data_IF_338740360737
#
_entry.id   IF_338740360737
#
_cell.length_a   1.000
_cell.length_b   1.000
_cell.length_c   1.000
_cell.angle_alpha   90.00
_cell.angle_beta   90.00
_cell.angle_gamma   90.00
#
_symmetry.space_group_name_H-M   'P 1'
#
loop_
_entity.id
_entity.type
_entity.pdbx_description
1 polymer ?
#
# COMPACT_ATOMS: atom_id res chain seq x y z
N UNK A 1 -4.89 2.94 -17.90
CA UNK A 1 -5.06 3.69 -16.81
C UNK A 1 -6.74 3.36 -16.15
N UNK A 2 -5.97 2.26 -15.27
CA UNK A 2 -7.58 1.52 -14.62
C UNK A 2 -8.42 1.99 -14.00
N UNK A 3 -9.64 2.98 -13.67
CA UNK A 3 -10.32 3.89 -12.97
C UNK A 3 -10.60 2.21 -12.24
N UNK A 4 -10.21 2.78 -10.55
CA UNK A 4 -10.89 1.72 -9.83
C UNK A 4 -12.45 1.88 -9.75
N UNK A 5 -12.84 0.56 -9.61
CA UNK A 5 -14.38 0.45 -10.20
C UNK A 5 -14.97 0.87 -9.32
N UNK A 6 -16.16 1.53 -9.17
CA UNK A 6 -17.49 2.43 -8.81
C UNK A 6 -17.61 1.33 -7.08
N UNK A 7 -17.70 0.10 -7.49
CA UNK A 7 -17.70 -1.07 -5.85
C UNK A 7 -16.55 -0.85 -5.26
N UNK A 8 -15.46 -0.97 -5.97
CA UNK A 8 -14.43 -0.54 -4.80
C UNK A 8 -14.03 0.47 -4.33
N UNK A 9 -14.35 1.74 -4.42
CA UNK A 9 -14.75 3.20 -4.21
C UNK A 9 -15.67 3.03 -2.73
N UNK A 10 -16.42 2.73 -3.56
CA UNK A 10 -18.13 2.33 -2.84
C UNK A 10 -17.69 1.59 -1.06
N UNK A 11 -16.91 0.33 -1.41
CA UNK A 11 -16.41 -0.56 -0.43
C UNK A 11 -15.26 0.33 0.71
N UNK A 12 -14.42 0.61 0.51
CA UNK A 12 -13.65 1.15 0.92
C UNK A 12 -13.72 2.80 1.73
N UNK A 13 -14.44 3.35 0.91
CA UNK A 13 -15.63 4.73 1.51
C UNK A 13 -15.96 4.00 3.04
N UNK A 14 -16.95 3.04 2.83
CA UNK A 14 -17.87 2.52 4.01
C UNK A 14 -16.85 1.78 5.08
N UNK A 15 -15.46 1.35 4.51
CA UNK A 15 -14.39 0.97 5.52
C UNK A 15 -14.20 1.61 6.29
N UNK A 16 -13.90 3.54 6.06
CA UNK A 16 -13.59 4.37 6.39
C UNK A 16 -14.58 5.47 7.87
N UNK A 17 -15.69 5.39 7.08
CA UNK A 17 -16.77 5.91 7.85
C UNK A 17 -17.46 4.62 8.58
N UNK A 18 -17.12 3.65 8.82
CA UNK A 18 -17.52 2.40 9.83
C UNK A 18 -17.42 3.17 10.98
N UNK A 19 -18.30 3.16 12.09
CA UNK A 19 -18.51 3.30 13.48
C UNK A 19 -19.46 2.63 14.25
N UNK A 20 -19.22 1.09 13.64
CA UNK A 20 -19.48 -0.08 14.91
C UNK A 20 -18.57 -0.29 15.54
N UNK A 21 -18.70 -0.47 16.94
CA UNK A 21 -17.88 -0.86 17.80
C UNK A 21 -18.72 -2.24 18.72
N UNK A 22 -17.66 -3.14 18.69
CA UNK A 22 -18.07 -4.56 19.31
C UNK A 22 -17.19 -4.02 20.53
N UNK A 23 -18.04 -4.35 21.70
CA UNK A 23 -18.13 -4.32 23.32
C UNK A 23 -17.92 -5.85 23.68
N UNK A 24 -16.31 -6.27 24.39
CA UNK A 24 -16.38 -7.27 24.96
C UNK A 24 -15.93 -7.66 26.32
N UNK A 25 -16.80 -8.23 27.13
CA UNK A 25 -16.78 -8.07 28.60
C UNK A 25 -17.54 -9.18 29.29
N UNK A 26 -17.09 -10.35 30.28
CA UNK A 26 -17.78 -10.79 30.66
C UNK A 26 -18.76 -10.09 31.97
N UNK A 27 -18.36 -9.22 32.11
CA UNK A 27 -19.07 -8.17 33.08
C UNK A 27 -20.36 -7.40 32.22
N UNK A 28 -21.45 -7.72 32.65
CA UNK A 28 -22.89 -7.11 32.06
C UNK A 28 -22.88 -5.68 32.12
N UNK A 29 -23.07 -5.49 33.38
CA UNK A 29 -23.19 -4.27 33.85
C UNK A 29 -21.96 -3.32 32.69
N UNK A 30 -20.77 -3.58 32.56
CA UNK A 30 -19.57 -2.69 32.21
C UNK A 30 -20.14 -2.81 30.87
N UNK A 31 -20.53 -3.92 30.35
CA UNK A 31 -20.74 -3.93 28.52
C UNK A 31 -21.98 -2.96 28.33
N UNK A 32 -22.62 -2.86 29.54
CA UNK A 32 -23.90 -1.07 29.44
C UNK A 32 -23.41 -0.01 29.72
N UNK A 33 -22.65 0.47 30.17
CA UNK A 33 -22.01 1.40 30.82
C UNK A 33 -21.06 1.59 29.75
N UNK A 34 -20.53 0.83 28.70
CA UNK A 34 -19.58 1.68 27.71
C UNK A 34 -20.55 1.67 26.16
N UNK A 35 -22.09 0.93 26.54
CA UNK A 35 -22.92 1.13 25.11
C UNK A 35 -23.27 2.60 25.58
N UNK A 36 -23.90 2.85 26.77
CA UNK A 36 -24.43 4.24 27.28
C UNK A 36 -23.49 5.26 26.80
N UNK A 37 -22.28 5.22 26.84
CA UNK A 37 -21.32 5.97 26.67
C UNK A 37 -21.03 6.39 25.47
N UNK A 38 -20.83 5.66 24.40
CA UNK A 38 -20.34 5.46 23.13
C UNK A 38 -22.01 5.81 21.99
N UNK A 39 -22.65 5.27 22.84
CA UNK A 39 -24.27 5.78 21.44
C UNK A 39 -25.02 6.89 21.51
N UNK A 40 -24.61 7.85 22.14
CA UNK A 40 -24.71 9.53 22.16
C UNK A 40 -23.67 10.08 21.50
N UNK A 41 -22.35 9.32 21.28
CA UNK A 41 -21.84 10.57 20.27
C UNK A 41 -21.64 9.66 18.54
N UNK A 42 -22.61 8.93 18.24
CA UNK A 42 -22.86 8.33 16.81
C UNK A 42 -22.03 7.09 17.08
N UNK A 43 -21.99 6.22 17.64
CA UNK A 43 -21.48 4.75 17.59
C UNK A 43 -22.37 4.07 17.73
N UNK A 44 -22.55 2.75 16.51
CA UNK A 44 -23.27 2.06 16.79
C UNK A 44 -22.88 0.33 17.82
N UNK A 45 -23.27 0.13 18.92
CA UNK A 45 -23.17 -0.79 19.46
C UNK A 45 -23.56 -2.36 19.95
N UNK A 46 -22.07 -2.96 19.41
CA UNK A 46 -22.60 -4.40 19.70
C UNK A 46 -21.63 -5.22 20.93
N UNK A 47 -22.58 -6.11 21.83
CA UNK A 47 -21.96 -6.26 23.20
C UNK A 47 -21.71 -8.33 22.40
N UNK A 48 -20.74 -8.35 23.46
CA UNK A 48 -20.18 -9.30 23.26
C UNK A 48 -20.05 -10.26 24.98
N UNK A 49 -20.44 -11.23 25.52
CA UNK A 49 -20.43 -11.68 26.94
C UNK A 49 -18.87 -12.49 27.24
N UNK A 50 -18.88 -12.97 25.67
CA UNK A 50 -17.66 -14.20 25.91
C UNK A 50 -16.80 -13.71 24.27
N UNK A 51 -15.90 -14.61 24.53
CA UNK A 51 -14.41 -14.65 23.24
C UNK A 51 -15.55 -15.36 22.11
N UNK A 52 -16.19 -16.25 22.53
CA UNK A 52 -16.91 -17.38 21.33
C UNK A 52 -18.02 -16.23 20.75
N UNK A 53 -18.80 -15.20 21.41
CA UNK A 53 -19.81 -14.67 21.07
C UNK A 53 -19.20 -13.60 19.72
N UNK A 54 -17.77 -13.24 20.85
CA UNK A 54 -16.82 -11.82 19.90
C UNK A 54 -16.91 -12.53 18.78
N UNK A 55 -16.10 -13.60 18.01
CA UNK A 55 -15.69 -14.00 17.10
C UNK A 55 -17.41 -14.18 16.31
N UNK A 56 -18.28 -15.02 16.93
CA UNK A 56 -19.47 -14.73 16.10
C UNK A 56 -20.03 -13.74 15.11
N UNK A 57 -19.68 -12.62 15.90
CA UNK A 57 -20.52 -11.26 15.56
C UNK A 57 -19.06 -10.63 14.44
N UNK A 58 -17.84 -11.07 14.99
CA UNK A 58 -16.71 -10.18 13.69
C UNK A 58 -17.22 -11.40 12.18
N UNK A 59 -17.63 -12.69 12.17
CA UNK A 59 -17.74 -13.37 10.93
C UNK A 59 -18.70 -12.77 10.68
N UNK A 60 -20.20 -12.00 11.83
CA UNK A 60 -21.16 -11.99 10.53
C UNK A 60 -21.68 -10.20 10.67
N UNK A 61 -20.43 -9.57 11.11
CA UNK A 61 -20.30 -8.00 10.95
C UNK A 61 -19.11 -7.40 10.84
N UNK A 62 -19.16 -6.04 10.47
CA UNK A 62 -18.28 -5.43 10.45
C UNK A 62 -17.63 -3.93 11.90
N UNK A 63 -16.62 -4.41 11.91
CA UNK A 63 -16.90 -3.68 13.28
C UNK A 63 -15.00 -2.62 13.43
N UNK A 64 -15.60 -1.53 13.65
CA UNK A 64 -14.60 -0.67 13.44
C UNK A 64 -13.34 -0.18 14.53
N UNK A 65 -14.56 -0.47 15.57
CA UNK A 65 -13.09 -0.66 16.89
C UNK A 65 -13.90 -2.00 18.20
N UNK A 66 -12.89 -2.54 18.68
CA UNK A 66 -13.35 -3.78 19.56
C UNK A 66 -12.77 -3.28 20.97
N UNK A 67 -13.45 -3.19 21.41
CA UNK A 67 -13.06 -2.70 23.39
C UNK A 67 -13.05 -3.97 23.94
N UNK A 68 -12.18 -4.80 24.35
CA UNK A 68 -11.92 -6.63 24.46
C UNK A 68 -11.67 -6.20 26.26
N UNK A 69 -11.99 -6.76 26.99
CA UNK A 69 -11.75 -7.32 28.42
C UNK A 69 -10.55 -8.15 28.43
N UNK A 70 -9.97 -7.87 29.17
CA UNK A 70 -8.78 -8.82 29.08
C UNK A 70 -9.13 -10.37 30.21
N UNK A 71 -9.28 -9.66 31.06
CA UNK A 71 -9.98 -10.88 32.19
C UNK A 71 -11.49 -11.55 32.23
N UNK A 72 -11.16 -12.45 31.01
CA UNK A 72 -12.73 -13.24 30.80
C UNK A 72 -12.60 -14.48 31.56
N UNK A 73 -13.60 -14.98 31.95
CA UNK A 73 -13.50 -17.14 32.23
C UNK A 73 -13.49 -17.48 30.52
N UNK A 74 -12.86 -18.55 30.73
CA UNK A 74 -12.49 -19.42 29.47
C UNK A 74 -11.50 -18.99 28.69
N UNK A 75 -12.00 -18.28 27.28
CA UNK A 75 -10.99 -18.05 26.48
C UNK A 75 -10.45 -16.41 27.16
N UNK A 76 -8.86 -16.45 26.97
CA UNK A 76 -8.46 -15.06 27.44
C UNK A 76 -8.53 -14.09 26.28
N UNK A 77 -9.01 -13.03 26.70
CA UNK A 77 -9.03 -11.73 25.96
C UNK A 77 -7.78 -11.42 25.16
N UNK A 78 -6.80 -11.60 25.64
CA UNK A 78 -5.52 -11.32 24.78
C UNK A 78 -5.08 -12.47 23.73
N UNK A 79 -5.74 -13.84 23.93
CA UNK A 79 -6.18 -14.87 22.74
C UNK A 79 -7.16 -13.83 21.39
N UNK A 80 -8.30 -13.34 22.09
CA UNK A 80 -9.29 -13.15 21.27
C UNK A 80 -8.85 -11.59 20.41
N UNK A 81 -7.88 -10.76 21.21
CA UNK A 81 -7.18 -9.84 20.73
C UNK A 81 -6.14 -10.54 19.43
N UNK A 82 -5.17 -10.90 19.60
CA UNK A 82 -4.30 -11.33 19.14
C UNK A 82 -4.97 -12.22 17.59
N UNK A 83 -6.12 -12.56 17.62
CA UNK A 83 -6.66 -13.56 16.84
C UNK A 83 -7.40 -11.94 15.36
N UNK A 84 -7.97 -10.85 16.54
CA UNK A 84 -8.56 -10.27 15.55
C UNK A 84 -7.81 -9.33 15.09
N UNK A 85 -6.54 -8.73 15.73
CA UNK A 85 -5.37 -8.02 15.06
C UNK A 85 -4.74 -8.81 14.10
N UNK A 86 -4.71 -10.12 13.82
CA UNK A 86 -4.61 -11.16 12.79
C UNK A 86 -5.38 -11.13 11.45
N UNK A 87 -6.89 -11.60 11.81
CA UNK A 87 -7.62 -12.22 10.79
C UNK A 87 -8.50 -10.49 10.11
N UNK A 88 -8.57 -9.42 11.58
CA UNK A 88 -9.51 -8.07 10.98
C UNK A 88 -8.29 -7.23 11.05
N UNK A 89 -6.99 -6.94 10.20
CA UNK A 89 -6.15 -5.85 10.45
C UNK A 89 -7.09 -4.11 10.14
N UNK A 90 -8.27 -4.47 9.43
CA UNK A 90 -8.92 -2.88 9.49
C UNK A 90 -9.59 -2.56 10.79
N UNK A 91 -9.53 -3.30 11.50
CA UNK A 91 -10.29 -3.44 13.33
C UNK A 91 -9.30 -2.68 14.09
N UNK A 92 -9.26 -2.18 14.45
CA UNK A 92 -8.99 -1.58 16.12
C UNK A 92 -8.71 -2.19 17.24
N UNK A 93 -7.84 -2.80 17.97
CA UNK A 93 -8.59 -2.98 19.50
C UNK A 93 -7.93 -2.33 20.40
N UNK A 94 -8.52 -1.77 21.45
CA UNK A 94 -8.60 -1.26 22.41
C UNK A 94 -8.76 -2.21 23.80
N UNK A 95 -7.80 -2.73 24.41
CA UNK A 95 -7.93 -3.78 25.96
C UNK A 95 -8.40 -2.81 26.75
N UNK A 96 -9.28 -3.57 27.85
CA UNK A 96 -9.73 -3.11 28.90
C UNK A 96 -9.32 -4.10 29.72
N UNK A 97 -8.89 -3.20 31.07
CA UNK A 97 -7.80 -4.74 32.08
C UNK A 97 -8.15 -3.98 33.98
N UNK A 98 -8.49 -4.91 34.71
CA UNK A 98 -8.72 -4.61 35.57
C UNK A 98 -7.25 -4.26 36.55
N UNK A 99 -6.45 -4.81 35.87
CA UNK A 99 -4.93 -4.60 36.49
C UNK A 99 -4.15 -4.08 35.69
N UNK A 100 -3.40 -3.04 37.30
CA UNK A 100 -2.52 -1.93 36.71
C UNK A 100 -1.12 -2.55 36.28
N UNK A 101 -1.02 -3.41 35.48
CA UNK A 101 0.03 -4.35 34.75
C UNK A 101 0.85 -3.54 33.22
N UNK A 102 1.60 -2.77 33.72
CA UNK A 102 2.55 -1.95 32.54
C UNK A 102 2.84 -2.77 31.35
N UNK A 103 2.93 -4.49 32.19
CA UNK A 103 3.61 -5.40 31.35
C UNK A 103 2.58 -6.18 30.12
N UNK A 104 1.54 -6.53 30.64
CA UNK A 104 0.07 -6.69 29.98
C UNK A 104 0.05 -5.14 29.01
N UNK A 105 -0.14 -4.42 29.49
CA UNK A 105 -0.37 -3.05 28.72
C UNK A 105 0.57 -3.03 27.71
N UNK A 106 2.11 -3.03 28.06
CA UNK A 106 2.97 -3.05 26.70
C UNK A 106 2.89 -3.97 25.54
N UNK A 107 2.70 -5.15 26.03
CA UNK A 107 2.60 -6.79 25.46
C UNK A 107 1.24 -6.50 24.52
N UNK A 108 0.20 -5.78 24.82
CA UNK A 108 -1.02 -5.53 24.45
C UNK A 108 -0.11 -4.95 22.84
N UNK A 109 0.33 -3.71 23.05
CA UNK A 109 0.51 -2.52 22.36
C UNK A 109 1.68 -2.99 21.77
N UNK A 110 3.20 -3.80 21.73
CA UNK A 110 3.99 -4.51 21.12
C UNK A 110 3.34 -5.44 19.70
N UNK A 111 1.90 -5.67 20.62
CA UNK A 111 1.10 -6.46 19.06
C UNK A 111 0.50 -6.13 18.20
N UNK A 112 0.25 -4.87 18.87
CA UNK A 112 -0.43 -3.87 17.34
C UNK A 112 -1.63 -3.35 18.10
N UNK A 113 -2.25 -3.45 19.51
CA UNK A 113 -3.55 -2.98 20.14
C UNK A 113 -3.68 -0.99 19.78
N UNK A 114 -4.19 -0.46 19.48
CA UNK A 114 -4.31 0.74 19.36
C UNK A 114 -4.23 2.08 20.72
N UNK A 115 -4.78 0.75 22.15
CA UNK A 115 -4.69 1.73 23.51
C UNK A 115 -5.25 0.65 24.54
N UNK A 116 -4.82 0.77 25.80
CA UNK A 116 -5.47 0.54 27.09
C UNK A 116 -6.57 1.38 27.38
N UNK A 117 -7.25 0.75 28.49
CA UNK A 117 -7.72 1.35 29.45
C UNK A 117 -8.27 0.22 30.74
N UNK A 118 -7.53 1.17 31.93
CA UNK A 118 -7.62 0.69 33.20
C UNK A 118 -9.10 0.47 33.63
N UNK A 119 -9.42 -0.23 34.72
CA UNK A 119 -10.98 -0.48 35.40
C UNK A 119 -10.40 0.03 37.08
N UNK A 120 -11.19 1.13 37.78
CA UNK A 120 -12.38 1.09 36.97
C UNK A 120 -11.56 3.01 36.04
N UNK A 121 -12.72 3.10 35.47
CA UNK A 121 -12.61 4.14 33.95
C UNK A 121 -13.20 4.95 34.57
N UNK A 122 -12.76 6.86 33.57
CA UNK A 122 -13.95 8.15 33.67
C UNK A 122 -14.67 7.84 32.17
N UNK A 123 -15.52 8.19 32.03
CA UNK A 123 -16.07 8.13 30.63
C UNK A 123 -15.29 9.21 29.91
N UNK A 124 -14.56 9.97 30.02
CA UNK A 124 -14.20 11.10 29.38
C UNK A 124 -12.57 9.79 28.80
N UNK A 125 -12.20 9.18 29.64
CA UNK A 125 -10.76 8.27 29.59
C UNK A 125 -11.64 7.42 28.27
N UNK A 126 -12.50 6.74 28.11
CA UNK A 126 -13.01 5.93 27.24
C UNK A 126 -13.45 6.50 25.86
N UNK A 127 -14.10 8.27 25.88
CA UNK A 127 -14.26 8.35 24.73
C UNK A 127 -12.95 8.82 24.09
N UNK A 128 -12.09 9.53 24.60
CA UNK A 128 -10.77 10.11 24.07
C UNK A 128 -9.95 8.61 23.37
N UNK A 129 -9.74 7.52 24.28
CA UNK A 129 -8.72 6.50 23.38
C UNK A 129 -9.86 5.56 22.46
N UNK A 130 -11.63 5.90 22.84
CA UNK A 130 -12.17 5.50 21.14
C UNK A 130 -11.86 6.39 20.03
N UNK A 131 -12.02 7.54 20.34
CA UNK A 131 -11.21 8.24 19.38
C UNK A 131 -10.14 8.91 18.82
N UNK A 132 -9.78 8.76 19.49
CA UNK A 132 -7.93 8.13 19.05
C UNK A 132 -7.61 6.86 18.08
N UNK A 133 -7.59 5.70 18.55
CA UNK A 133 -8.17 4.48 18.25
C UNK A 133 -8.85 4.56 16.94
N UNK A 134 -10.07 5.39 16.69
CA UNK A 134 -10.30 5.48 15.39
C UNK A 134 -9.69 6.41 14.31
N UNK A 135 -9.65 7.31 14.66
CA UNK A 135 -8.36 8.45 13.85
C UNK A 135 -7.23 7.63 13.47
N UNK A 136 -6.26 6.96 14.44
CA UNK A 136 -5.33 6.38 13.62
C UNK A 136 -5.50 4.95 13.24
N UNK A 137 -6.43 4.76 13.31
CA UNK A 137 -7.40 3.40 11.86
C UNK A 137 -7.33 4.22 11.35
N UNK A 138 -8.60 5.22 10.75
CA UNK A 138 -8.60 5.89 9.55
C UNK A 138 -7.25 6.16 8.65
N UNK A 139 -5.93 6.92 9.80
CA UNK A 139 -5.32 7.03 8.76
C UNK A 139 -4.08 5.96 8.60
N UNK A 140 -3.94 4.54 9.11
CA UNK A 140 -3.44 3.39 8.70
C UNK A 140 -4.08 2.64 7.48
N UNK A 141 -5.73 2.82 7.03
CA UNK A 141 -5.87 2.29 6.47
C UNK A 141 -5.46 3.50 5.00
N UNK A 142 -5.80 5.18 5.16
CA UNK A 142 -5.51 5.76 4.23
C UNK A 142 -4.23 6.09 3.80
N UNK A 143 -3.38 5.44 4.32
CA UNK A 143 -1.99 5.46 4.23
C UNK A 143 -1.96 4.34 3.27
N UNK A 144 -2.40 2.61 4.10
CA UNK A 144 -2.50 1.73 2.70
C UNK A 144 -2.75 1.68 1.72
N UNK A 145 -3.79 2.29 1.60
CA UNK A 145 -4.55 2.89 0.29
C UNK A 145 -3.54 3.50 -0.70
N UNK A 146 -3.00 4.92 -0.16
CA UNK A 146 -1.73 5.31 -0.30
C UNK A 146 -0.83 4.54 -1.15
N UNK A 147 -0.26 3.87 -0.39
CA UNK A 147 0.94 3.34 -0.66
C UNK A 147 0.52 2.19 -1.90
N UNK A 148 -0.75 1.87 -2.21
CA UNK A 148 -0.48 0.46 -2.87
C UNK A 148 -1.41 1.04 -4.19
N UNK A 149 -1.88 2.40 -4.14
CA UNK A 149 -1.95 3.55 -5.38
C UNK A 149 -0.57 3.69 -5.79
N UNK A 150 -0.16 4.11 -5.10
CA UNK A 150 1.53 4.72 -5.62
C UNK A 150 2.61 3.51 -6.04
N UNK A 151 2.00 1.79 -6.09
CA UNK A 151 2.98 1.15 -6.21
C UNK A 151 2.47 0.88 -7.54
N UNK A 152 1.19 0.90 -7.73
CA UNK A 152 0.26 0.84 -8.91
C UNK A 152 1.32 2.16 -9.91
N UNK A 153 0.69 3.07 -9.58
CA UNK A 153 1.49 4.23 -10.70
C UNK A 153 2.81 4.02 -10.84
N UNK A 154 4.00 4.16 -10.23
CA UNK A 154 5.37 3.35 -10.31
C UNK A 154 5.27 2.30 -11.63
N UNK A 155 4.65 1.08 -10.78
CA UNK A 155 4.90 0.24 -12.29
C UNK A 155 4.49 0.52 -13.30
N UNK A 156 3.46 1.15 -13.82
CA UNK A 156 2.51 1.49 -14.77
C UNK A 156 3.01 2.20 -15.92
N UNK A 157 3.80 3.61 -14.62
CA UNK A 157 4.86 4.46 -14.99
C UNK A 157 6.37 3.54 -15.54
N UNK A 158 7.13 2.61 -14.90
CA UNK A 158 8.26 1.94 -15.29
C UNK A 158 8.43 1.03 -16.67
N UNK A 159 7.12 0.43 -17.02
CA UNK A 159 7.04 -0.08 -17.95
C UNK A 159 6.28 1.01 -19.24
N UNK A 160 5.78 1.54 -19.19
CA UNK A 160 5.97 2.81 -20.38
C UNK A 160 6.92 3.27 -20.37
N UNK A 161 7.92 3.88 -19.81
CA UNK A 161 9.11 4.11 -19.88
C UNK A 161 10.24 3.04 -20.71
N UNK A 162 10.50 1.75 -20.04
CA UNK A 162 10.96 0.82 -20.72
C UNK A 162 10.38 0.60 -22.13
N UNK A 163 9.17 0.99 -22.08
CA UNK A 163 8.73 0.41 -23.88
C UNK A 163 9.51 1.51 -24.93
N UNK A 164 9.08 3.03 -23.98
CA UNK A 164 10.10 4.15 -24.75
C UNK A 164 11.08 4.24 -25.08
N UNK A 165 12.19 3.83 -24.14
CA UNK A 165 13.26 3.50 -24.20
C UNK A 165 13.96 2.38 -25.30
N UNK A 166 13.22 1.28 -25.58
CA UNK A 166 13.19 0.12 -26.34
C UNK A 166 12.78 0.44 -28.11
N UNK A 167 11.67 1.65 -28.15
CA UNK A 167 10.97 2.25 -29.00
C UNK A 167 12.62 3.13 -29.63
N UNK A 168 12.92 3.80 -28.91
CA UNK A 168 13.83 4.92 -28.85
C UNK A 168 15.47 4.45 -29.31
N UNK A 169 15.54 3.07 -28.82
CA UNK A 169 17.07 2.48 -29.32
C UNK A 169 16.77 2.55 -31.12
N UNK A 170 15.18 1.19 -30.83
CA UNK A 170 14.86 1.08 -32.41
C UNK A 170 15.12 2.26 -33.35
N UNK A 171 14.57 3.55 -32.94
CA UNK A 171 14.47 4.42 -34.04
C UNK A 171 15.97 4.50 -34.33
N UNK A 172 16.65 5.40 -33.15
CA UNK A 172 18.02 5.48 -33.60
C UNK A 172 18.84 4.99 -34.46
N UNK A 173 18.26 3.29 -34.22
CA UNK A 173 18.96 2.61 -34.90
C UNK A 173 19.12 2.49 -36.56
N UNK A 174 17.96 2.56 -36.61
CA UNK A 174 17.17 2.71 -38.10
C UNK A 174 17.85 3.95 -38.59
N UNK A 175 17.32 5.56 -38.37
CA UNK A 175 18.25 6.07 -39.00
C UNK A 175 19.69 6.27 -38.92
N UNK A 176 20.50 5.34 -37.92
CA UNK A 176 21.62 5.18 -37.79
C UNK A 176 21.67 4.22 -39.68
N UNK A 177 21.24 3.68 -39.75
CA UNK A 177 21.32 2.60 -40.87
C UNK A 177 21.00 3.43 -42.17
N UNK A 178 19.92 3.93 -42.12
CA UNK A 178 19.15 4.53 -43.32
C UNK A 178 20.05 5.89 -43.77
N UNK A 179 20.84 6.89 -42.76
CA UNK A 179 22.21 7.55 -42.91
C UNK A 179 23.14 6.98 -43.73
N UNK A 180 23.64 5.49 -43.22
CA UNK A 180 24.57 4.89 -43.82
C UNK A 180 24.43 4.53 -45.39
N UNK A 181 23.37 4.28 -45.42
CA UNK A 181 22.72 3.93 -47.16
C UNK A 181 22.32 4.62 -47.99
N UNK A 182 22.02 6.39 -47.13
CA UNK A 182 21.97 7.35 -48.06
C UNK A 182 23.64 8.23 -48.15
N UNK A 183 24.44 7.55 -47.55
CA UNK A 183 26.14 8.23 -48.08
C UNK A 183 26.59 7.42 -48.72
N UNK A 184 26.29 5.88 -48.79
CA UNK A 184 26.64 4.86 -50.35
C UNK A 184 26.22 5.52 -51.28
N UNK A 185 24.67 5.75 -51.24
CA UNK A 185 24.00 5.61 -52.31
C UNK A 185 24.61 7.17 -53.31
N UNK A 186 24.65 7.92 -52.41
CA UNK A 186 25.38 9.32 -52.83
C UNK A 186 26.91 9.16 -53.19
N UNK A 187 27.37 8.11 -52.10
CA UNK A 187 29.23 7.85 -52.93
C UNK A 187 29.06 7.18 -54.17
N UNK A 188 28.15 6.16 -54.77
CA UNK A 188 27.92 5.19 -55.59
C UNK A 188 27.28 6.73 -57.03
N UNK A 189 26.37 7.42 -56.87
CA UNK A 189 26.19 8.48 -57.54
C UNK A 189 27.15 9.38 -58.17
N UNK A 190 28.25 9.66 -57.18
CA UNK A 190 29.21 10.77 -56.83
C UNK A 190 30.29 9.79 -58.53
N UNK A 191 30.03 8.42 -58.06
CA UNK A 191 31.07 7.45 -58.37
C UNK A 191 30.50 7.16 -60.35
N UNK A 192 29.12 7.01 -60.86
CA UNK A 192 28.68 7.46 -61.91
C UNK A 192 29.11 8.94 -62.67
N UNK A 193 29.21 9.84 -62.26
CA UNK A 193 29.87 11.45 -62.83
C UNK A 193 31.11 11.14 -63.20
N UNK A 194 31.82 10.79 -62.82
CA UNK A 194 32.92 10.55 -62.57
C UNK A 194 34.04 9.05 -62.41
N UNK A 195 34.27 8.25 -63.46
CA UNK A 195 35.23 7.07 -63.21
C UNK A 195 36.16 6.89 -62.71
N UNK A 196 37.50 8.06 -62.61
CA UNK A 196 38.47 8.36 -61.92
C UNK A 196 38.29 8.55 -60.61
N UNK A 197 36.99 9.53 -60.31
CA UNK A 197 37.17 9.64 -58.64
C UNK A 197 36.51 8.72 -57.85
N UNK A 198 35.70 7.95 -58.06
CA UNK A 198 34.61 6.91 -57.45
C UNK A 198 35.80 5.89 -56.41
N UNK A 199 36.27 5.18 -57.34
CA UNK A 199 37.51 4.27 -57.18
C UNK A 199 38.64 4.97 -55.60
N UNK A 200 38.95 5.91 -55.98
CA UNK A 200 39.46 7.15 -55.37
C UNK A 200 39.16 7.15 -53.64
N UNK A 201 37.42 7.53 -53.80
CA UNK A 201 36.77 8.14 -53.02
C UNK A 201 36.39 6.69 -52.06
N UNK A 202 35.71 5.63 -52.33
CA UNK A 202 35.93 4.40 -52.01
C UNK A 202 37.33 3.98 -51.06
N UNK A 203 38.61 3.85 -51.89
CA UNK A 203 39.93 3.66 -51.21
C UNK A 203 40.36 4.60 -49.82
N UNK A 204 40.27 5.87 -50.27
CA UNK A 204 39.97 6.63 -49.13
C UNK A 204 39.61 6.60 -48.09
N UNK A 205 38.02 6.29 -48.04
CA UNK A 205 36.94 6.03 -46.95
C UNK A 205 37.55 4.68 -46.20
N UNK A 206 37.90 3.99 -46.90
CA UNK A 206 38.60 2.94 -46.04
C UNK A 206 39.80 2.85 -45.80
N UNK A 207 40.85 3.68 -46.07
CA UNK A 207 42.24 4.15 -45.37
C UNK A 207 41.99 4.81 -44.20
N UNK A 208 41.18 5.41 -44.09
CA UNK A 208 40.80 6.83 -43.35
C UNK A 208 39.94 5.98 -41.92
N UNK A 209 38.94 4.29 -41.86
CA UNK A 209 38.62 3.59 -41.52
C UNK A 209 40.25 2.72 -40.79
N UNK A 210 40.56 2.09 -41.55
CA UNK A 210 41.73 1.40 -40.79
C UNK A 210 42.92 2.51 -40.09
N UNK A 211 42.90 3.99 -40.15
CA UNK A 211 43.52 4.73 -39.47
C UNK A 211 42.93 4.71 -38.54
N UNK A 212 41.64 5.42 -38.58
CA UNK A 212 41.22 5.52 -37.01
C UNK A 212 40.63 4.07 -36.09
N UNK A 213 40.72 3.09 -36.88
CA UNK A 213 41.17 1.69 -36.10
C UNK A 213 42.45 1.92 -35.35
N UNK A 214 43.71 2.10 -35.84
CA UNK A 214 44.56 2.00 -35.29
C UNK A 214 45.12 2.53 -34.34
N UNK A 215 44.61 3.78 -34.68
CA UNK A 215 44.62 4.96 -33.51
C UNK A 215 43.99 4.77 -32.42
N UNK A 216 42.47 4.31 -32.43
CA UNK A 216 41.43 3.85 -31.11
C UNK A 216 40.65 4.85 -31.58
N UNK A 217 40.20 5.47 -32.65
CA UNK A 217 39.31 6.22 -32.55
C UNK A 217 38.35 5.58 -32.75
N UNK A 218 36.95 6.03 -31.98
CA UNK A 218 35.68 5.45 -32.24
C UNK A 218 34.97 5.81 -33.40
N UNK A 219 34.41 4.83 -34.49
CA UNK A 219 33.61 5.36 -35.67
C UNK A 219 32.57 6.29 -34.79
N UNK A 220 31.99 7.55 -34.94
CA UNK A 220 31.22 8.02 -34.65
C UNK A 220 29.90 7.85 -36.27
#
# INVERSE_FOLDING_TARGET
MSIPSVTEVTTQQAILENRNILIVDDEEPIRRLLGYLLEPHGYKVALAGEAREARQRMESGSYALVLCDVNMPGESGMDLIRHILTQYPSTAVIMITGLDSPVLANAALDMGAFGYVIKPFEANEVLINVANALRRRKLEIENAMHRENLEEVVRTRTIALQQALEWLERSEKELRLSREETIQRLAIAAEYRDSSTAQHIQRMSHYCELLARRYGLSPE
#
